data_IF_583336546156
#
_entry.id   IF_583336546156
#
_cell.length_a   1.000
_cell.length_b   1.000
_cell.length_c   1.000
_cell.angle_alpha   90.00
_cell.angle_beta   90.00
_cell.angle_gamma   90.00
#
_symmetry.space_group_name_H-M   'P 1'
#
loop_
_entity.id
_entity.type
_entity.pdbx_description
1 polymer ?
#
# COMPACT_ATOMS: atom_id res chain seq x y z
N UNK A 1 23.50 5.91 -19.59
CA UNK A 1 24.04 4.78 -18.83
C UNK A 1 23.19 3.42 -19.22
N UNK A 2 23.61 2.21 -19.09
CA UNK A 2 22.85 0.94 -18.96
C UNK A 2 21.92 0.75 -17.71
N UNK A 3 20.81 0.47 -18.00
CA UNK A 3 20.04 -0.01 -16.50
C UNK A 3 20.11 -0.72 -16.00
N UNK A 4 20.52 -0.79 -15.10
CA UNK A 4 20.85 -2.04 -14.23
C UNK A 4 19.73 -3.25 -14.63
N UNK A 5 20.33 -4.60 -14.83
CA UNK A 5 19.57 -5.29 -15.01
C UNK A 5 18.81 -5.83 -14.13
N UNK A 6 17.58 -5.31 -12.74
CA UNK A 6 17.08 -5.96 -12.20
C UNK A 6 15.93 -7.22 -12.53
N UNK A 7 16.64 -8.40 -13.25
CA UNK A 7 15.64 -9.08 -13.83
C UNK A 7 15.01 -10.39 -12.79
N UNK A 8 16.07 -9.98 -11.54
CA UNK A 8 14.84 -11.21 -10.29
C UNK A 8 14.20 -10.49 -9.08
N UNK A 9 13.58 -9.48 -9.37
CA UNK A 9 13.34 -9.13 -7.85
C UNK A 9 11.92 -9.65 -7.74
N UNK A 10 11.77 -9.94 -6.65
CA UNK A 10 10.37 -10.90 -6.62
C UNK A 10 9.47 -10.03 -5.91
N UNK A 11 9.93 -9.32 -4.59
CA UNK A 11 9.31 -8.28 -3.83
C UNK A 11 10.24 -7.12 -3.89
N UNK A 12 8.84 -6.13 -3.49
CA UNK A 12 9.22 -4.47 -3.58
C UNK A 12 8.23 -3.87 -2.69
N UNK A 13 9.02 -2.92 -1.63
CA UNK A 13 8.72 -2.19 -1.08
C UNK A 13 8.35 -0.44 -1.07
N UNK A 14 7.27 -0.08 -1.45
CA UNK A 14 7.28 1.40 -1.55
C UNK A 14 7.01 2.03 -0.37
N UNK A 15 7.50 3.53 -0.42
CA UNK A 15 6.61 4.42 0.73
C UNK A 15 5.81 5.58 -0.09
N UNK A 16 5.02 5.92 0.14
CA UNK A 16 4.00 7.13 -1.22
C UNK A 16 4.79 7.07 -2.53
N UNK A 17 4.34 5.37 -2.95
CA UNK A 17 5.26 5.41 -4.37
C UNK A 17 4.55 6.76 -5.71
N UNK A 18 5.27 7.07 -6.52
CA UNK A 18 4.41 7.46 -7.54
C UNK A 18 4.84 6.70 -8.52
N UNK A 19 3.62 5.55 -8.73
CA UNK A 19 3.29 4.97 -9.79
C UNK A 19 3.01 4.77 -11.11
N UNK A 20 2.61 5.90 -11.26
CA UNK A 20 2.21 6.22 -12.56
C UNK A 20 2.93 7.87 -12.86
N UNK A 21 2.90 8.04 -14.43
CA UNK A 21 3.44 9.40 -14.72
C UNK A 21 2.60 10.66 -15.49
N UNK A 22 1.60 11.91 -14.96
CA UNK A 22 1.05 12.21 -15.25
C UNK A 22 1.52 12.66 -16.39
N UNK A 23 0.83 13.25 -17.71
CA UNK A 23 1.36 13.70 -19.04
C UNK A 23 1.68 14.95 -18.77
N UNK A 24 1.31 15.85 -17.60
CA UNK A 24 1.62 17.30 -17.43
C UNK A 24 3.20 17.13 -16.30
N UNK A 25 3.71 15.81 -15.97
CA UNK A 25 5.04 15.85 -15.37
C UNK A 25 6.30 15.35 -16.41
N UNK A 26 5.60 14.92 -17.66
CA UNK A 26 6.87 14.04 -18.44
C UNK A 26 7.92 15.04 -19.17
N UNK A 27 7.11 16.20 -19.36
CA UNK A 27 8.07 17.42 -19.97
C UNK A 27 8.50 18.48 -18.91
N UNK A 28 8.24 18.49 -17.27
CA UNK A 28 8.57 19.11 -16.59
C UNK A 28 10.49 19.56 -16.56
N UNK A 29 11.21 20.06 -16.94
CA UNK A 29 12.47 20.92 -16.93
C UNK A 29 13.50 19.61 -16.24
N UNK A 30 13.20 19.85 -14.90
CA UNK A 30 14.18 19.44 -13.49
C UNK A 30 13.58 17.47 -13.82
N UNK A 31 12.95 17.20 -14.39
CA UNK A 31 12.91 15.25 -14.49
C UNK A 31 12.87 14.86 -15.98
N UNK A 32 13.08 15.91 -16.99
CA UNK A 32 13.15 15.71 -18.61
C UNK A 32 14.79 15.58 -18.87
N UNK A 33 15.04 16.80 -17.95
CA UNK A 33 16.61 16.78 -18.10
C UNK A 33 17.14 14.95 -17.84
N UNK A 34 16.84 14.26 -16.60
CA UNK A 34 17.38 13.56 -16.28
C UNK A 34 17.02 12.38 -17.32
N UNK A 35 16.49 12.29 -19.04
CA UNK A 35 16.03 11.41 -19.32
C UNK A 35 16.56 11.82 -20.79
N UNK A 36 17.32 13.00 -20.89
CA UNK A 36 17.35 13.62 -22.03
C UNK A 36 16.41 14.26 -23.17
N UNK A 37 15.07 14.69 -22.06
CA UNK A 37 13.99 14.59 -22.82
C UNK A 37 12.83 14.31 -22.45
N UNK A 38 11.76 14.37 -22.85
CA UNK A 38 10.19 13.82 -22.13
C UNK A 38 10.35 12.98 -21.47
N UNK A 39 10.05 12.60 -20.63
CA UNK A 39 9.61 11.12 -20.00
C UNK A 39 9.13 10.11 -20.39
N UNK A 40 10.11 8.82 -21.34
CA UNK A 40 8.91 8.10 -22.08
C UNK A 40 8.06 7.56 -21.34
N UNK A 41 6.95 6.32 -22.13
CA UNK A 41 5.98 6.03 -21.96
C UNK A 41 6.95 4.56 -20.76
N UNK A 42 7.88 3.73 -21.45
CA UNK A 42 8.97 2.61 -20.73
C UNK A 42 9.04 2.86 -19.32
N UNK A 43 9.32 4.49 -18.90
CA UNK A 43 9.32 4.77 -17.48
C UNK A 43 8.02 4.92 -16.88
N UNK A 44 6.89 4.71 -17.27
CA UNK A 44 5.44 4.79 -15.95
C UNK A 44 5.01 3.28 -15.87
N UNK A 45 5.09 2.63 -14.77
CA UNK A 45 4.70 1.36 -13.94
C UNK A 45 3.00 1.16 -14.67
N UNK A 46 2.04 2.60 -14.47
CA UNK A 46 0.96 2.72 -14.72
C UNK A 46 0.69 2.06 -16.73
N UNK A 47 2.05 2.31 -17.11
CA UNK A 47 1.97 2.34 -18.60
C UNK A 47 2.26 0.48 -19.08
N UNK A 48 2.66 -0.27 -17.94
CA UNK A 48 3.13 -1.05 -18.75
C UNK A 48 2.06 -2.60 -18.76
N UNK A 49 2.30 -3.52 -19.67
CA UNK A 49 1.37 -4.40 -19.39
C UNK A 49 1.31 -5.36 -18.07
N UNK A 50 0.11 -5.90 -17.37
CA UNK A 50 -0.04 -6.36 -16.50
C UNK A 50 1.00 -7.49 -16.05
N UNK A 51 1.01 -8.71 -17.19
CA UNK A 51 2.00 -9.75 -17.21
C UNK A 51 3.25 -9.41 -16.43
N UNK A 52 3.67 -8.22 -16.86
CA UNK A 52 4.84 -8.28 -16.45
C UNK A 52 5.18 -7.48 -14.52
N UNK A 53 4.02 -8.14 -14.32
CA UNK A 53 3.76 -8.08 -12.97
C UNK A 53 3.69 -9.37 -12.21
N UNK A 54 3.32 -10.15 -13.26
CA UNK A 54 2.69 -11.74 -12.57
C UNK A 54 3.34 -12.41 -11.36
N UNK A 55 3.04 -12.45 -10.47
CA UNK A 55 3.60 -13.43 -9.61
C UNK A 55 4.64 -12.73 -8.72
N UNK A 56 4.58 -11.71 -8.48
CA UNK A 56 5.55 -10.25 -7.73
C UNK A 56 4.71 -10.20 -6.98
N UNK A 57 5.47 -9.44 -5.53
CA UNK A 57 4.54 -9.19 -4.42
C UNK A 57 5.31 -7.38 -4.32
N UNK A 58 4.28 -7.17 -3.46
CA UNK A 58 3.88 -5.46 -3.59
C UNK A 58 4.04 -5.01 -1.99
N UNK A 59 4.40 -4.17 -1.35
CA UNK A 59 3.87 -3.45 -0.15
C UNK A 59 4.24 -1.89 -0.42
N UNK A 60 2.69 -1.67 -0.47
CA UNK A 60 2.86 -0.07 -0.49
C UNK A 60 2.12 0.40 0.57
N UNK A 61 3.37 1.96 1.30
CA UNK A 61 2.91 2.36 2.16
C UNK A 61 2.10 3.64 1.40
N UNK A 62 1.16 4.00 2.00
CA UNK A 62 0.28 5.54 1.21
C UNK A 62 -0.31 6.13 1.85
N UNK A 63 -0.65 7.47 1.63
CA UNK A 63 -1.50 8.46 2.61
C UNK A 63 -2.70 8.70 1.61
N UNK A 64 -3.91 8.87 1.83
CA UNK A 64 -4.94 9.54 0.73
C UNK A 64 -5.14 10.94 1.18
N UNK A 65 -4.13 11.76 2.51
CA UNK A 65 -4.10 12.80 1.93
C UNK A 65 -2.40 13.57 1.85
N UNK A 66 -2.13 12.53 0.79
CA UNK A 66 -0.86 12.86 0.26
C UNK A 66 -0.84 14.44 -0.91
N UNK A 67 -0.67 14.83 -0.77
CA UNK A 67 -0.64 16.38 -1.79
C UNK A 67 0.53 16.37 -3.00
N UNK A 68 1.42 15.46 -3.03
CA UNK A 68 2.37 15.56 -3.97
C UNK A 68 1.96 14.26 -5.17
N UNK A 69 1.95 13.40 -4.70
CA UNK A 69 1.60 12.12 -5.65
C UNK A 69 -0.07 12.11 -5.96
N UNK A 70 -0.57 12.77 -7.12
CA UNK A 70 -1.73 12.36 -7.42
C UNK A 70 -2.53 10.79 -7.41
N UNK A 71 -3.75 10.87 -7.09
CA UNK A 71 -4.28 9.81 -6.86
C UNK A 71 -4.31 9.14 -7.93
N UNK A 72 -4.45 9.54 -8.99
CA UNK A 72 -4.63 8.56 -10.57
C UNK A 72 -3.02 7.99 -10.94
N UNK A 73 -1.74 8.05 -9.93
CA UNK A 73 -0.80 7.81 -10.09
C UNK A 73 -0.18 6.96 -9.01
N UNK A 74 -0.86 7.03 -7.95
CA UNK A 74 -0.38 6.43 -6.45
C UNK A 74 -0.50 4.91 -6.27
N UNK A 75 -0.51 4.92 -5.46
CA UNK A 75 -0.06 3.01 -4.97
C UNK A 75 -1.78 2.23 -5.07
N UNK A 76 -2.60 3.13 -4.76
CA UNK A 76 -3.66 2.59 -5.25
C UNK A 76 -4.53 2.53 -6.32
N UNK A 77 -3.92 3.34 -7.42
CA UNK A 77 -4.14 3.02 -9.02
C UNK A 77 -3.49 1.98 -9.54
N UNK A 78 -2.22 1.80 -8.70
CA UNK A 78 -1.14 0.66 -9.37
C UNK A 78 -1.84 -0.94 -8.72
N UNK A 79 -2.70 -0.99 -7.50
CA UNK A 79 -3.26 -1.91 -6.96
C UNK A 79 -4.51 -2.12 -7.65
N UNK A 80 -4.98 -1.13 -8.33
CA UNK A 80 -6.71 -1.49 -9.19
C UNK A 80 -6.23 -2.28 -10.61
N UNK A 81 -5.02 -1.62 -11.12
CA UNK A 81 -4.72 -2.06 -11.99
C UNK A 81 -4.52 -3.28 -12.07
N UNK A 82 -3.09 -3.79 -11.30
CA UNK A 82 -2.13 -5.13 -10.98
C UNK A 82 -2.54 -6.06 -10.09
N UNK A 83 -3.54 -5.76 -8.96
CA UNK A 83 -3.98 -6.83 -8.09
C UNK A 83 -4.22 -7.76 -8.56
N UNK A 84 -4.82 -8.32 -9.50
CA UNK A 84 -4.94 -9.59 -10.58
C UNK A 84 -3.90 -10.24 -10.63
N UNK A 85 -3.21 -9.75 -11.03
CA UNK A 85 -1.85 -10.93 -11.34
C UNK A 85 -0.75 -10.62 -10.60
N UNK A 86 -0.63 -9.42 -9.74
CA UNK A 86 0.47 -8.68 -8.50
C UNK A 86 -0.49 -9.20 -7.67
N UNK A 87 0.35 -9.72 -6.30
CA UNK A 87 0.03 -9.31 -4.86
C UNK A 87 0.66 -8.32 -4.35
N UNK A 88 -0.45 -7.14 -4.36
CA UNK A 88 -0.02 -5.95 -4.04
C UNK A 88 -0.68 -5.62 -2.17
N UNK A 89 -0.31 -5.60 -1.15
CA UNK A 89 -0.70 -5.28 -0.31
C UNK A 89 -0.47 -3.59 0.31
N UNK A 90 -1.45 -3.01 0.33
CA UNK A 90 -1.72 -1.43 0.62
C UNK A 90 -1.63 -1.54 1.90
N UNK A 91 -0.66 -0.50 2.80
CA UNK A 91 -0.70 -0.18 3.99
C UNK A 91 -1.22 1.42 4.30
N UNK A 92 -2.00 1.64 4.25
CA UNK A 92 -2.40 3.25 4.85
C UNK A 92 -1.64 3.99 5.78
N UNK A 93 -1.26 5.12 5.62
CA UNK A 93 -0.91 6.10 6.76
C UNK A 93 -1.59 7.25 6.33
N UNK A 94 -1.30 8.40 7.53
CA UNK A 94 -1.97 9.34 8.22
C UNK A 94 -0.77 10.42 7.72
N UNK A 95 -1.70 11.77 7.21
CA UNK A 95 -0.36 13.01 6.94
C UNK A 95 0.05 12.63 5.56
N UNK A 96 0.30 14.07 5.11
CA UNK A 96 0.63 14.70 3.82
C UNK A 96 2.44 13.64 3.95
N UNK A 97 2.98 13.93 2.44
CA UNK A 97 3.79 13.25 1.41
C UNK A 97 5.19 13.34 2.45
N UNK A 98 5.35 14.16 3.26
CA UNK A 98 6.16 15.08 3.83
C UNK A 98 5.99 14.89 5.54
N UNK A 99 5.03 14.84 5.67
CA UNK A 99 4.96 14.73 7.27
C UNK A 99 5.67 14.14 7.73
N UNK A 100 6.00 13.44 8.84
CA UNK A 100 6.85 12.49 9.82
C UNK A 100 5.80 11.74 10.57
N UNK A 101 5.21 10.54 9.25
CA UNK A 101 4.81 9.12 9.91
C UNK A 101 5.07 7.95 9.06
N UNK A 102 5.95 7.97 8.24
CA UNK A 102 5.92 6.48 7.42
C UNK A 102 7.51 6.37 7.71
N UNK A 103 8.34 6.75 7.44
CA UNK A 103 10.03 6.63 7.67
C UNK A 103 10.66 6.28 8.95
N UNK A 104 10.08 6.52 9.89
CA UNK A 104 10.71 6.43 11.66
C UNK A 104 10.22 4.88 11.79
N UNK A 105 9.28 4.47 11.44
CA UNK A 105 8.97 3.03 11.79
C UNK A 105 10.10 1.89 11.34
N UNK A 106 10.05 1.97 9.68
CA UNK A 106 11.10 1.40 9.20
C UNK A 106 12.68 1.06 9.61
N UNK A 107 13.23 1.92 10.15
CA UNK A 107 14.37 1.47 10.59
C UNK A 107 14.44 0.62 12.48
N UNK A 108 13.57 0.00 12.70
CA UNK A 108 14.04 -1.20 13.88
C UNK A 108 13.61 -2.17 13.55
N UNK A 109 15.13 -2.71 12.88
CA UNK A 109 14.55 -4.58 12.28
C UNK A 109 14.36 -4.91 13.40
N UNK A 110 13.52 -6.14 13.35
CA UNK A 110 13.73 -7.01 14.54
C UNK A 110 15.14 -7.71 14.03
N UNK A 111 15.86 -7.32 16.21
CA UNK A 111 16.86 -8.59 15.58
C UNK A 111 16.33 -9.87 16.31
N UNK A 112 17.03 -10.76 15.17
CA UNK A 112 16.65 -12.16 15.34
C UNK A 112 16.32 -12.69 17.14
N UNK A 113 15.69 -12.55 17.64
CA UNK A 113 15.49 -12.99 18.59
C UNK A 113 14.80 -14.71 18.42
N UNK A 114 15.16 -15.62 18.02
CA UNK A 114 14.91 -16.89 17.80
C UNK A 114 13.89 -17.55 19.03
N UNK A 115 12.65 -18.00 17.80
CA UNK A 115 11.71 -18.77 19.13
C UNK A 115 11.84 -20.25 19.04
N UNK A 116 11.97 -20.84 19.74
CA UNK A 116 11.87 -22.13 19.88
C UNK A 116 10.92 -22.83 18.85
N UNK A 117 10.41 -23.58 18.19
CA UNK A 117 9.33 -24.56 18.13
C UNK A 117 8.77 -25.52 19.35
N UNK A 118 7.80 -25.10 19.71
CA UNK A 118 7.27 -26.10 20.66
C UNK A 118 5.75 -26.63 19.85
N UNK A 119 6.37 -27.93 20.18
CA UNK A 119 4.81 -28.74 18.98
C UNK A 119 3.57 -29.06 20.01
N UNK A 120 2.76 -28.54 19.28
CA UNK A 120 1.27 -28.00 20.00
C UNK A 120 0.45 -30.06 19.25
N UNK A 121 -0.29 -30.87 20.22
CA UNK A 121 -0.65 -31.58 19.81
C UNK A 121 -1.69 -31.51 19.40
N UNK A 122 -2.81 -32.68 18.37
CA UNK A 122 -3.91 -33.01 17.92
C UNK A 122 -5.07 -32.36 19.31
N UNK A 123 -5.56 -32.07 18.95
CA UNK A 123 -6.85 -32.74 19.84
C UNK A 123 -8.60 -32.07 18.89
N UNK A 124 -9.25 -32.97 18.04
CA UNK A 124 -10.73 -33.30 18.31
C UNK A 124 -11.55 -32.03 17.70
N UNK A 125 -12.27 -32.50 16.44
CA UNK A 125 -13.72 -31.75 16.09
C UNK A 125 -14.73 -32.82 17.00
N UNK A 126 -15.63 -32.21 17.06
CA UNK A 126 -17.12 -31.90 16.25
C UNK A 126 -17.65 -30.99 17.08
N UNK A 127 -18.99 -31.18 16.60
CA UNK A 127 -20.53 -31.13 15.33
C UNK A 127 -20.48 -29.63 14.88
N UNK A 128 -21.17 -29.92 13.67
CA UNK A 128 -22.03 -28.67 13.02
C UNK A 128 -23.30 -28.94 13.97
N UNK A 129 -23.87 -27.54 14.40
CA UNK A 129 -25.04 -27.15 14.79
C UNK A 129 -25.61 -25.79 13.82
N UNK A 130 -27.04 -26.12 13.19
CA UNK A 130 -27.95 -25.21 11.96
C UNK A 130 -27.95 -24.57 13.04
N UNK A 131 -28.39 -23.18 13.16
CA UNK A 131 -29.46 -22.06 13.54
C UNK A 131 -30.26 -21.18 12.62
N UNK A 132 -30.85 -21.05 12.86
CA UNK A 132 -32.06 -20.40 11.74
C UNK A 132 -31.98 -19.09 11.81
N UNK A 133 -32.16 -18.02 10.72
CA UNK A 133 -31.66 -16.17 11.21
C UNK A 133 -33.36 -15.76 11.97
N UNK A 134 -32.95 -14.86 12.78
CA UNK A 134 -33.41 -13.78 13.65
C UNK A 134 -34.20 -12.65 12.34
N UNK A 135 -35.23 -11.94 12.45
CA UNK A 135 -36.16 -11.66 11.56
C UNK A 135 -35.29 -9.93 11.83
N UNK A 136 -35.83 -9.26 10.70
CA UNK A 136 -35.50 -7.49 10.42
C UNK A 136 -36.20 -6.79 11.44
N UNK A 137 -35.73 -6.06 12.28
CA UNK A 137 -36.66 -4.77 12.55
C UNK A 137 -36.08 -3.23 12.34
N UNK A 138 -36.36 -2.36 11.47
CA UNK A 138 -35.68 -1.17 11.44
C UNK A 138 -36.13 -0.31 12.55
N UNK A 139 -34.91 0.52 12.91
CA UNK A 139 -35.53 1.69 13.70
C UNK A 139 -34.06 2.85 13.57
N UNK A 140 -34.83 3.67 12.70
CA UNK A 140 -33.87 4.95 12.29
C UNK A 140 -33.69 5.46 13.78
N UNK A 141 -32.68 5.99 13.75
CA UNK A 141 -32.08 7.32 14.55
C UNK A 141 -30.91 8.18 14.35
N UNK A 142 -31.54 9.53 14.93
CA UNK A 142 -30.69 10.56 13.96
C UNK A 142 -29.65 10.67 14.58
N UNK A 143 -28.46 10.93 14.11
CA UNK A 143 -27.15 10.72 14.19
C UNK A 143 -26.57 12.23 14.74
N UNK A 144 -26.84 13.14 15.74
CA UNK A 144 -26.09 14.30 16.53
C UNK A 144 -24.78 14.30 15.84
N UNK A 145 -24.32 15.32 14.95
CA UNK A 145 -22.69 15.76 14.72
C UNK A 145 -22.27 16.18 16.44
N UNK A 146 -21.44 15.33 16.71
CA UNK A 146 -20.34 15.74 17.79
C UNK A 146 -19.00 15.66 16.61
N UNK A 147 -18.66 17.05 17.19
CA UNK A 147 -17.05 17.35 16.58
C UNK A 147 -15.86 16.24 17.49
N UNK A 148 -15.25 15.92 16.91
CA UNK A 148 -14.43 15.10 17.68
C UNK A 148 -13.29 16.08 18.30
N UNK A 149 -13.08 15.42 19.20
CA UNK A 149 -11.86 16.14 20.38
C UNK A 149 -10.32 16.36 19.45
N UNK A 150 -9.54 17.51 18.90
CA UNK A 150 -8.21 17.76 18.46
C UNK A 150 -7.51 17.19 19.36
N UNK A 151 -7.14 15.87 20.39
CA UNK A 151 -6.19 15.09 20.41
C UNK A 151 -6.24 13.77 20.05
N UNK A 152 -6.24 13.65 18.83
CA UNK A 152 -6.19 12.08 18.49
C UNK A 152 -4.33 11.74 18.44
N UNK A 153 -3.94 10.96 19.40
CA UNK A 153 -2.90 10.43 19.06
C UNK A 153 -2.38 9.85 18.10
N UNK A 154 -0.93 10.56 17.96
CA UNK A 154 0.30 10.51 17.18
C UNK A 154 0.61 8.99 17.06
N UNK A 155 -0.51 7.96 16.61
CA UNK A 155 -0.21 6.69 15.54
C UNK A 155 0.09 6.20 14.59
N UNK A 156 1.49 7.31 14.10
CA UNK A 156 2.24 6.72 12.94
C UNK A 156 2.00 5.24 12.20
N UNK A 157 2.17 5.05 11.39
CA UNK A 157 2.22 3.82 10.71
C UNK A 157 2.89 2.74 11.17
N UNK A 158 2.19 1.89 12.15
CA UNK A 158 2.65 0.58 13.00
C UNK A 158 2.44 -0.68 12.58
N UNK A 159 3.15 -0.87 11.28
CA UNK A 159 2.62 -2.46 11.21
C UNK A 159 3.30 -3.35 12.15
N UNK A 160 2.65 -4.26 12.39
CA UNK A 160 3.03 -5.15 13.34
C UNK A 160 3.65 -6.04 12.41
N UNK A 161 4.60 -6.93 12.70
CA UNK A 161 5.34 -7.60 11.56
C UNK A 161 5.80 -9.14 12.54
#
# INVERSE_FOLDING_TARGET
MAEPAYRNVRSMVGISPLTGIPPTLRGVDFIADAWDGPVPDRADPLSFYPKRFAGKRFRFFYSPADTVVPTGADARAFAIRFGKVADVELVQCRGDHADPPATRVMMRSPSSGGRRAEPRHRLSRPPFLLAEPPRSAHRATPFLLAEPPRAARREACRSRW
#
